data_IF_891601864541
#
_entry.id   IF_891601864541
#
_cell.length_a   1.000
_cell.length_b   1.000
_cell.length_c   1.000
_cell.angle_alpha   90.00
_cell.angle_beta   90.00
_cell.angle_gamma   90.00
#
_symmetry.space_group_name_H-M   'P 1'
#
loop_
_entity.id
_entity.type
_entity.pdbx_description
1 polymer ?
#
# COMPACT_ATOMS: atom_id res chain seq x y z
N UNK A 1 26.13 0.17 18.69
CA UNK A 1 24.96 -0.47 18.67
C UNK A 1 24.81 -0.18 18.79
N UNK A 2 25.21 0.11 19.01
CA UNK A 2 24.21 -0.12 18.99
C UNK A 2 23.82 -0.08 19.30
N UNK A 3 23.94 0.62 19.24
CA UNK A 3 22.73 1.01 19.71
C UNK A 3 22.49 1.71 19.54
N UNK A 4 23.11 2.03 19.66
CA UNK A 4 21.98 2.12 19.77
C UNK A 4 21.81 2.41 19.19
N UNK A 5 22.17 2.66 19.11
CA UNK A 5 21.22 2.97 18.80
C UNK A 5 20.36 2.32 18.96
N UNK A 6 20.22 2.15 19.27
CA UNK A 6 19.02 1.56 18.91
C UNK A 6 18.64 2.40 19.94
N UNK A 7 18.81 2.67 20.54
CA UNK A 7 18.11 2.86 21.04
C UNK A 7 17.46 3.93 20.53
N UNK A 8 17.85 4.45 20.56
CA UNK A 8 16.58 4.71 20.89
C UNK A 8 15.96 4.59 19.82
N UNK A 9 15.96 4.47 19.85
CA UNK A 9 14.74 4.17 19.71
C UNK A 9 14.27 3.87 19.86
N UNK A 10 14.59 4.09 19.54
CA UNK A 10 13.46 3.81 19.63
C UNK A 10 12.55 4.26 20.47
N UNK A 11 12.73 4.50 20.66
CA UNK A 11 12.01 5.04 21.69
C UNK A 11 11.33 5.48 20.31
N UNK A 12 11.10 5.32 20.72
CA UNK A 12 10.40 5.85 20.17
C UNK A 12 9.99 6.08 19.86
N UNK A 13 10.48 6.29 19.02
CA UNK A 13 9.63 6.57 18.66
C UNK A 13 9.40 6.62 18.24
N UNK A 14 9.72 6.56 18.13
CA UNK A 14 9.21 6.50 17.72
C UNK A 14 8.58 7.20 16.76
N UNK A 15 8.62 7.05 16.91
CA UNK A 15 8.26 7.75 15.32
C UNK A 15 8.45 7.36 14.06
N UNK A 16 8.52 6.72 13.99
CA UNK A 16 9.31 5.24 13.02
C UNK A 16 8.06 4.77 12.21
N UNK A 17 7.74 5.32 10.81
CA UNK A 17 6.99 4.70 10.38
C UNK A 17 6.92 3.10 10.32
N UNK A 18 5.58 2.70 10.16
CA UNK A 18 5.21 0.92 10.41
C UNK A 18 5.62 0.79 8.81
N UNK A 19 5.31 1.54 8.25
CA UNK A 19 5.15 1.50 6.17
C UNK A 19 5.79 2.63 5.48
N UNK A 20 5.87 2.22 4.00
CA UNK A 20 6.50 3.13 3.31
C UNK A 20 5.60 3.39 2.46
N UNK A 21 5.39 4.44 1.66
CA UNK A 21 4.48 4.91 0.57
C UNK A 21 5.09 3.94 -0.71
N UNK A 22 3.81 3.61 -1.50
CA UNK A 22 4.63 2.49 -2.63
C UNK A 22 5.10 3.28 -3.40
N UNK A 23 4.20 4.34 -4.02
CA UNK A 23 5.43 5.07 -5.36
C UNK A 23 6.56 6.08 -4.79
N UNK A 24 7.06 6.82 -5.28
CA UNK A 24 7.80 7.93 -5.01
C UNK A 24 7.03 9.28 -5.29
N UNK A 25 7.41 9.92 -4.35
CA UNK A 25 6.25 11.20 -4.30
C UNK A 25 5.10 10.83 -4.27
N UNK A 26 4.36 10.27 -3.29
CA UNK A 26 3.19 10.17 -3.17
C UNK A 26 1.68 11.62 -3.20
N UNK A 27 1.01 11.42 -3.78
CA UNK A 27 0.50 12.14 -4.38
C UNK A 27 -1.01 11.59 -3.67
N UNK A 28 -1.86 11.87 -3.02
CA UNK A 28 -3.25 11.28 -2.56
C UNK A 28 -4.44 11.55 -3.29
N UNK A 29 -4.86 11.27 -4.44
CA UNK A 29 -5.76 11.44 -5.30
C UNK A 29 -7.14 11.07 -4.30
N UNK A 30 -7.54 10.31 -3.52
CA UNK A 30 -8.41 10.28 -2.71
C UNK A 30 -8.04 9.20 -1.66
N UNK A 31 -8.80 9.74 -0.06
CA UNK A 31 -8.36 9.37 0.96
C UNK A 31 -9.35 8.22 1.76
N UNK A 32 -8.66 7.44 2.23
CA UNK A 32 -9.51 6.19 2.96
C UNK A 32 -10.36 6.78 3.90
N UNK A 33 -11.54 6.18 3.35
CA UNK A 33 -13.32 6.51 4.46
C UNK A 33 -13.52 5.28 4.75
N UNK A 34 -13.73 4.94 6.32
CA UNK A 34 -14.06 4.15 6.75
C UNK A 34 -15.80 3.98 6.79
N UNK A 35 -15.65 2.72 6.05
CA UNK A 35 -17.64 2.22 6.00
C UNK A 35 -18.41 2.60 7.12
N UNK A 36 -19.50 2.73 7.68
CA UNK A 36 -20.21 3.05 8.66
C UNK A 36 -20.15 1.37 8.97
N UNK A 37 -20.41 0.45 7.72
CA UNK A 37 -20.93 -1.23 8.14
C UNK A 37 -20.48 -2.05 6.85
N UNK A 38 -20.32 -3.15 7.18
CA UNK A 38 -19.50 -3.49 6.30
C UNK A 38 -20.11 -3.71 4.58
N UNK A 39 -21.41 -3.26 4.49
CA UNK A 39 -21.50 -3.20 3.29
C UNK A 39 -21.97 -1.28 2.78
N UNK A 40 -21.54 -0.82 3.29
CA UNK A 40 -21.76 0.73 3.48
C UNK A 40 -21.03 1.47 2.25
N UNK A 41 -20.87 2.32 1.54
CA UNK A 41 -20.29 3.02 1.07
C UNK A 41 -18.79 3.29 1.97
N UNK A 42 -17.79 3.57 0.89
CA UNK A 42 -16.85 4.00 1.92
C UNK A 42 -15.46 3.69 0.81
N UNK A 43 -14.18 4.10 1.00
CA UNK A 43 -13.20 4.04 0.48
C UNK A 43 -11.76 3.00 1.16
N UNK A 44 -11.95 1.58 1.30
CA UNK A 44 -10.95 1.10 1.76
C UNK A 44 -9.65 1.22 1.68
N UNK A 45 -8.93 2.16 1.29
CA UNK A 45 -7.81 1.96 0.77
C UNK A 45 -7.50 3.74 0.42
N UNK A 46 -6.26 4.24 -0.30
CA UNK A 46 -6.24 5.34 -0.95
C UNK A 46 -5.42 4.99 -1.77
N UNK A 47 -6.14 5.99 -3.02
CA UNK A 47 -5.94 6.03 -4.38
C UNK A 47 -5.00 6.90 -4.17
N UNK A 48 -3.74 6.90 -5.33
CA UNK A 48 -2.22 8.07 -5.22
C UNK A 48 -2.51 7.80 -7.15
N UNK A 49 -2.22 9.13 -7.20
CA UNK A 49 -1.86 9.44 -8.78
C UNK A 49 -0.14 8.99 -8.48
N UNK A 50 -0.89 7.98 -9.93
CA UNK A 50 0.26 6.84 -10.64
C UNK A 50 -0.28 6.99 -12.19
N UNK A 51 0.59 7.27 -13.11
CA UNK A 51 0.41 6.75 -14.67
C UNK A 51 0.99 5.52 -14.76
N UNK A 52 0.74 4.33 -15.81
CA UNK A 52 0.59 3.37 -16.37
C UNK A 52 2.27 3.07 -16.40
N UNK A 53 3.18 1.85 -15.62
CA UNK A 53 4.43 1.85 -15.70
C UNK A 53 4.92 2.54 -14.43
N UNK A 54 4.21 3.08 -13.72
CA UNK A 54 5.15 3.61 -12.21
C UNK A 54 5.35 2.45 -11.56
N UNK A 55 6.77 2.23 -11.26
CA UNK A 55 6.94 0.98 -10.26
C UNK A 55 6.14 1.20 -8.91
N UNK A 56 5.77 -0.24 -8.04
CA UNK A 56 5.40 -0.20 -6.64
C UNK A 56 6.27 -0.49 -5.63
N UNK A 57 6.59 -0.16 -4.98
CA UNK A 57 7.42 -0.40 -3.89
C UNK A 57 6.99 -0.83 -2.85
N UNK A 58 7.43 -2.11 -2.35
CA UNK A 58 6.67 -2.82 -1.21
C UNK A 58 6.67 -2.11 -0.20
N UNK A 59 5.82 -1.30 0.69
CA UNK A 59 5.58 -0.50 1.24
C UNK A 59 6.64 -1.51 2.79
N UNK A 60 6.72 -2.67 3.16
CA UNK A 60 7.33 -3.63 4.16
C UNK A 60 7.59 -4.36 3.42
N UNK A 61 8.62 -5.47 4.35
CA UNK A 61 9.46 -6.62 3.94
C UNK A 61 8.02 -7.13 4.53
N UNK A 62 8.26 -8.38 3.26
CA UNK A 62 6.68 -9.57 3.25
C UNK A 62 6.82 -10.75 2.19
N UNK A 63 5.20 -11.13 1.90
CA UNK A 63 5.68 -12.10 1.30
C UNK A 63 4.61 -12.23 -0.06
N UNK A 64 4.24 -12.60 -1.15
CA UNK A 64 3.62 -12.21 -1.95
C UNK A 64 2.49 -13.01 -1.89
N UNK A 65 1.06 -12.64 -1.54
CA UNK A 65 0.03 -13.81 -1.20
C UNK A 65 -0.70 -13.64 -2.49
N UNK A 66 -0.73 -12.78 -3.59
CA UNK A 66 -1.93 -13.14 -4.70
C UNK A 66 -0.98 -12.04 -5.59
N UNK A 67 -0.90 -12.47 -6.69
CA UNK A 67 -1.18 -11.88 -8.17
C UNK A 67 -2.14 -12.68 -9.19
N UNK A 68 -3.31 -11.29 -9.69
CA UNK A 68 -4.00 -12.06 -10.44
C UNK A 68 -5.26 -10.81 -10.99
N UNK A 69 -6.19 -11.74 -11.33
CA UNK A 69 -7.46 -10.40 -11.97
C UNK A 69 -8.41 -11.15 -10.76
N UNK A 70 -8.90 -9.89 -10.69
CA UNK A 70 -10.15 -10.21 -9.53
C UNK A 70 -11.30 -9.51 -10.40
N UNK A 71 -12.42 -9.74 -10.54
CA UNK A 71 -13.32 -9.33 -11.03
C UNK A 71 -12.81 -8.33 -12.29
N UNK A 72 -11.85 -8.78 -13.41
CA UNK A 72 -11.32 -8.49 -14.26
C UNK A 72 -10.09 -7.35 -13.88
N UNK A 73 -10.12 -6.87 -12.54
CA UNK A 73 -8.78 -5.93 -12.22
C UNK A 73 -7.81 -6.86 -11.80
N UNK A 74 -6.65 -6.20 -12.24
CA UNK A 74 -5.34 -6.56 -11.87
C UNK A 74 -4.83 -6.19 -10.33
N UNK A 75 -4.32 -7.47 -10.08
CA UNK A 75 -4.41 -7.15 -8.05
C UNK A 75 -3.03 -7.77 -7.72
N UNK A 76 -2.42 -7.35 -7.60
CA UNK A 76 -1.13 -7.82 -6.40
C UNK A 76 -1.03 -7.48 -4.99
N UNK A 77 -0.92 -8.71 -4.00
CA UNK A 77 -0.88 -8.32 -2.52
C UNK A 77 0.42 -9.04 -1.90
N UNK A 78 0.43 -8.41 -1.24
CA UNK A 78 1.54 -8.66 -0.23
C UNK A 78 0.90 -8.88 1.39
N UNK A 79 1.36 -9.97 1.95
CA UNK A 79 1.34 -10.08 2.96
C UNK A 79 2.74 -9.78 4.06
N UNK A 80 2.26 -8.82 5.25
CA UNK A 80 3.30 -8.75 6.19
C UNK A 80 2.94 -8.57 6.81
N UNK A 81 4.25 -9.17 8.39
CA UNK A 81 4.11 -9.30 9.47
C UNK A 81 3.06 -8.79 10.03
N UNK A 82 2.18 -9.38 11.17
CA UNK A 82 1.59 -8.70 11.96
C UNK A 82 0.21 -9.29 11.60
N UNK A 83 -0.27 -10.19 10.40
CA UNK A 83 -1.26 -10.46 9.70
C UNK A 83 -1.98 -9.50 8.43
N UNK A 84 -0.68 -8.08 8.62
CA UNK A 84 -1.15 -6.88 7.59
C UNK A 84 -1.25 -7.26 6.30
N UNK A 85 -2.58 -7.31 5.21
CA UNK A 85 -1.81 -7.43 4.15
C UNK A 85 -2.32 -6.17 3.26
N UNK A 86 -0.94 -5.39 2.16
CA UNK A 86 -1.24 -4.73 1.24
C UNK A 86 -1.93 -5.10 -0.06
N UNK A 87 -2.38 -4.04 -0.57
CA UNK A 87 -3.26 -4.64 -1.35
C UNK A 87 -2.87 -3.45 -2.81
N UNK A 88 -2.46 -3.83 -3.79
CA UNK A 88 -2.36 -2.62 -4.88
C UNK A 88 -2.92 -3.03 -6.03
N UNK A 89 -3.69 -1.69 -7.02
CA UNK A 89 -5.08 -2.11 -8.35
C UNK A 89 -4.57 -0.78 -9.05
N UNK A 90 -4.43 -1.04 -9.91
CA UNK A 90 -4.00 -1.77 -11.04
C UNK A 90 -2.33 -2.21 -10.50
N UNK A 91 -2.25 -3.22 -10.98
CA UNK A 91 -0.71 -3.60 -10.40
C UNK A 91 -0.57 -5.04 -10.96
N UNK A 92 0.38 -5.34 -12.09
CA UNK A 92 0.71 -6.61 -12.40
C UNK A 92 2.44 -6.81 -11.67
N UNK A 93 2.63 -7.89 -11.69
CA UNK A 93 4.19 -8.46 -11.13
C UNK A 93 4.50 -9.57 -12.12
N UNK A 94 5.91 -9.82 -11.83
CA UNK A 94 6.68 -10.87 -12.81
C UNK A 94 7.12 -11.82 -11.24
N UNK A 95 6.86 -11.78 -10.24
CA UNK A 95 7.10 -12.10 -8.87
C UNK A 95 5.69 -13.51 -8.93
N UNK A 96 6.05 -14.33 -8.36
CA UNK A 96 5.20 -15.48 -7.95
C UNK A 96 4.78 -15.38 -6.35
N UNK A 97 3.63 -16.17 -6.62
CA UNK A 97 2.94 -15.61 -4.89
C UNK A 97 3.65 -17.07 -4.22
N UNK A 98 4.30 -16.01 -2.96
CA UNK A 98 5.21 -17.05 -1.91
C UNK A 98 6.88 -16.67 -1.93
N UNK A 99 6.69 -15.78 -3.16
CA UNK A 99 8.20 -15.03 -3.37
C UNK A 99 8.02 -14.01 -2.60
N UNK A 100 9.26 -14.03 -1.25
CA UNK A 100 9.63 -12.55 -0.26
C UNK A 100 10.36 -11.78 -0.94
N UNK A 101 9.85 -10.68 -0.28
CA UNK A 101 10.59 -9.47 -0.84
C UNK A 101 10.50 -8.23 0.64
N UNK A 102 11.84 -7.46 -0.21
CA UNK A 102 12.09 -6.82 0.84
C UNK A 102 11.22 -5.67 1.19
N UNK A 103 11.34 -4.56 2.19
CA UNK A 103 10.87 -3.30 2.36
C UNK A 103 11.53 -2.43 1.33
N UNK A 104 10.56 -1.81 0.33
CA UNK A 104 11.32 -0.67 -0.73
C UNK A 104 11.35 -1.67 -1.86
N UNK A 105 11.38 -2.83 -1.79
CA UNK A 105 11.85 -3.59 -2.82
C UNK A 105 10.67 -3.53 -3.99
N UNK A 106 10.73 -3.40 -5.57
CA UNK A 106 9.89 -3.28 -6.49
C UNK A 106 9.08 -4.56 -6.47
N UNK A 107 8.04 -3.79 -6.06
CA UNK A 107 6.80 -5.53 -6.34
C UNK A 107 6.29 -5.56 -7.38
N UNK A 108 6.24 -4.98 -8.46
CA UNK A 108 5.50 -4.43 -9.24
C UNK A 108 5.18 -3.45 -10.43
N UNK A 109 4.37 -3.53 -11.10
CA UNK A 109 3.94 -2.05 -11.97
C UNK A 109 2.59 -1.50 -11.79
N UNK A 110 2.03 -0.25 -12.16
CA UNK A 110 0.90 0.28 -12.34
C UNK A 110 0.63 -0.43 -13.78
N UNK A 111 -0.34 -1.07 -13.92
CA UNK A 111 -0.42 -1.31 -15.07
C UNK A 111 -1.70 -2.55 -15.18
N UNK A 112 -2.87 -2.18 -16.06
CA UNK A 112 -4.40 -2.50 -16.18
C UNK A 112 -5.44 -1.78 -15.74
N UNK A 113 -6.69 -2.27 -15.55
CA UNK A 113 -7.80 -1.79 -15.42
C UNK A 113 -8.13 -1.97 -14.17
N UNK A 114 -8.88 -0.62 -13.92
CA UNK A 114 -9.05 -0.46 -12.34
C UNK A 114 -10.24 0.52 -12.77
N UNK A 115 -11.00 0.98 -11.29
CA UNK A 115 -12.15 1.47 -11.45
C UNK A 115 -11.71 2.79 -11.03
N UNK A 116 -10.46 3.05 -10.24
CA UNK A 116 -10.12 4.08 -9.90
C UNK A 116 -9.09 5.19 -11.14
N UNK A 117 -9.86 6.36 -10.79
CA UNK A 117 -9.12 7.52 -11.40
C UNK A 117 -8.90 7.53 -12.54
N UNK A 118 -10.00 6.66 -13.32
CA UNK A 118 -9.94 6.57 -14.88
C UNK A 118 -8.44 6.23 -15.04
N UNK A 119 -7.88 5.21 -14.45
CA UNK A 119 -6.83 4.26 -14.65
C UNK A 119 -5.07 4.84 -14.53
N UNK A 120 -5.35 6.18 -13.75
CA UNK A 120 -3.86 7.13 -13.81
C UNK A 120 -3.94 6.94 -12.15
N UNK A 121 -4.80 6.29 -11.34
CA UNK A 121 -4.46 6.01 -9.66
C UNK A 121 -3.66 4.61 -9.47
N UNK A 122 -2.93 4.46 -8.31
CA UNK A 122 -2.60 3.25 -7.84
C UNK A 122 -3.46 3.19 -6.45
N UNK A 123 -4.85 2.37 -6.54
CA UNK A 123 -5.11 2.33 -5.05
C UNK A 123 -4.22 1.10 -4.15
N UNK A 124 -3.94 1.83 -3.62
CA UNK A 124 -3.40 1.01 -1.95
C UNK A 124 -4.11 1.00 -0.65
N UNK A 125 -4.65 -0.37 -0.05
CA UNK A 125 -5.43 -0.94 0.63
C UNK A 125 -4.59 -1.61 1.75
N UNK A 126 -5.11 -1.22 2.99
CA UNK A 126 -4.26 -2.03 4.07
C UNK A 126 -6.18 -2.80 4.77
N UNK A 127 -5.04 -4.33 4.94
CA UNK A 127 -6.12 -4.88 5.87
C UNK A 127 -5.59 -5.65 6.90
N UNK A 128 -6.00 -5.69 8.31
CA UNK A 128 -5.52 -6.72 8.90
C UNK A 128 -6.66 -7.95 9.17
N UNK A 129 -6.35 -9.32 9.14
CA UNK A 129 -7.31 -9.94 9.51
C UNK A 129 -7.92 -10.04 7.70
N UNK A 130 -9.50 -10.60 8.10
CA UNK A 130 -10.11 -10.91 6.88
C UNK A 130 -11.43 -9.25 6.78
N UNK A 131 -10.80 -8.81 7.97
CA UNK A 131 -12.00 -7.98 7.43
C UNK A 131 -12.08 -6.18 7.89
N UNK A 132 -10.72 -5.84 8.70
CA UNK A 132 -10.29 -4.92 9.24
C UNK A 132 -9.57 -4.06 8.42
N UNK A 133 -10.38 -3.13 7.92
CA UNK A 133 -8.97 -2.30 7.10
C UNK A 133 -8.94 -1.18 7.52
N UNK A 134 -7.45 -0.97 7.32
CA UNK A 134 -6.52 0.43 8.13
C UNK A 134 -6.34 1.38 7.34
N UNK A 135 -6.33 2.12 7.81
CA UNK A 135 -6.12 4.11 6.90
C UNK A 135 -4.57 3.84 6.58
N UNK A 136 -3.92 3.56 5.14
CA UNK A 136 -2.96 3.83 5.15
C UNK A 136 -1.90 4.36 5.18
N UNK A 137 -2.52 5.96 5.21
CA UNK A 137 -2.00 7.34 5.84
C UNK A 137 -1.42 7.42 7.14
N UNK A 138 -2.42 6.39 8.22
CA UNK A 138 -2.06 6.65 9.38
C UNK A 138 -0.66 5.89 9.43
N UNK A 139 -0.12 4.83 8.69
CA UNK A 139 0.72 3.56 8.80
C UNK A 139 1.95 4.05 7.59
N UNK A 140 1.81 4.92 7.12
CA UNK A 140 2.83 5.11 5.89
C UNK A 140 3.18 6.50 6.59
N UNK A 141 5.14 6.47 5.75
CA UNK A 141 6.01 7.35 6.94
C UNK A 141 5.40 8.62 7.30
N UNK A 142 6.42 9.57 7.33
CA UNK A 142 6.03 11.15 7.59
C UNK A 142 6.36 12.02 6.73
N UNK A 143 6.72 11.48 5.24
CA UNK A 143 6.60 12.45 4.56
C UNK A 143 5.75 13.17 3.66
N UNK A 144 6.30 14.50 3.49
CA UNK A 144 4.91 15.46 3.24
C UNK A 144 4.34 14.57 1.89
N UNK A 145 3.03 15.47 2.20
CA UNK A 145 2.11 14.69 1.41
C UNK A 145 1.68 15.87 0.40
N UNK A 146 1.08 15.95 -0.77
CA UNK A 146 0.27 16.92 -1.23
C UNK A 146 -0.50 15.86 -1.37
N UNK A 147 -1.95 16.84 -1.29
CA UNK A 147 -2.73 16.60 -1.84
C UNK A 147 -3.74 17.08 -3.40
N UNK A 148 -3.67 15.97 -4.09
CA UNK A 148 -4.40 16.53 -5.27
C UNK A 148 -5.23 17.88 -5.78
N UNK A 149 -5.30 18.55 -5.95
CA UNK A 149 -6.90 19.16 -5.80
C UNK A 149 -7.94 18.79 -6.81
N UNK A 150 -9.27 18.45 -6.14
CA UNK A 150 -10.48 18.51 -6.97
C UNK A 150 -10.76 19.07 -8.15
#
# INVERSE_FOLDING_TARGET
FSDMSDLAWRNGNQCESRFDWPVDDPQVEQQFERPINPWAPGHRGVDLVAEQGTVILSPQAGTVSFAGKVAGKDVVSVRHRGGVTSTFEPAVTELSVGDTISRRQPVGIVEGSSDHCEDRCLHWGLKRGTADYLDPQQYAGSRKIVLKPS
#
